data_IF_230649691998
#
_entry.id   IF_230649691998
#
_cell.length_a   1.000
_cell.length_b   1.000
_cell.length_c   1.000
_cell.angle_alpha   90.00
_cell.angle_beta   90.00
_cell.angle_gamma   90.00
#
_symmetry.space_group_name_H-M   'P 1'
#
loop_
_entity.id
_entity.type
_entity.pdbx_description
1 polymer ?
#
# COMPACT_ATOMS: atom_id res chain seq x y z
N UNK A 1 -37.67 46.01 -20.46
CA UNK A 1 -37.55 44.83 -21.84
C UNK A 1 -36.05 44.37 -21.63
N UNK A 2 -36.36 43.10 -20.87
CA UNK A 2 -34.33 42.50 -20.67
C UNK A 2 -34.87 41.23 -22.12
N UNK A 3 -33.35 40.97 -22.29
CA UNK A 3 -32.33 39.84 -23.07
C UNK A 3 -31.64 40.19 -24.15
N UNK A 4 -30.72 40.15 -24.74
CA UNK A 4 -29.99 39.23 -23.56
C UNK A 4 -28.59 39.28 -24.37
N UNK A 5 -27.20 39.54 -24.27
CA UNK A 5 -26.06 39.58 -25.17
C UNK A 5 -25.77 38.34 -25.17
N UNK A 6 -25.44 37.78 -26.52
CA UNK A 6 -25.21 36.64 -26.87
C UNK A 6 -23.37 36.82 -26.84
N UNK A 7 -23.09 36.20 -25.97
CA UNK A 7 -21.51 35.67 -25.73
C UNK A 7 -21.34 34.35 -26.29
N UNK A 8 -20.79 34.20 -27.26
CA UNK A 8 -19.98 32.69 -28.05
C UNK A 8 -18.41 32.51 -26.90
N UNK A 9 -19.02 31.64 -26.27
CA UNK A 9 -17.63 30.81 -25.75
C UNK A 9 -16.65 29.80 -26.77
N UNK A 10 -15.82 29.81 -27.31
CA UNK A 10 -14.93 29.10 -27.91
C UNK A 10 -14.42 28.23 -27.05
N UNK A 11 -14.86 26.96 -26.80
CA UNK A 11 -14.67 25.78 -26.06
C UNK A 11 -13.31 25.35 -26.93
N UNK A 12 -11.90 25.55 -26.42
CA UNK A 12 -10.52 25.70 -26.33
C UNK A 12 -10.64 23.92 -26.17
N UNK A 13 -10.80 22.93 -26.92
CA UNK A 13 -10.00 21.47 -26.88
C UNK A 13 -8.82 21.44 -25.77
N UNK A 14 -8.81 21.77 -24.73
CA UNK A 14 -7.17 21.30 -23.95
C UNK A 14 -6.81 20.05 -24.32
N UNK A 15 -5.48 20.04 -24.96
CA UNK A 15 -5.03 18.95 -25.34
C UNK A 15 -4.87 18.06 -23.97
N UNK A 16 -4.59 16.66 -24.07
CA UNK A 16 -4.56 15.93 -22.42
C UNK A 16 -2.82 15.85 -22.50
N UNK A 17 -2.64 16.69 -21.20
CA UNK A 17 -1.05 16.76 -20.56
C UNK A 17 -0.48 15.31 -21.19
N UNK A 18 0.97 15.73 -22.03
CA UNK A 18 1.72 14.51 -21.94
C UNK A 18 2.12 14.18 -21.14
N UNK A 19 1.76 13.42 -19.94
CA UNK A 19 2.13 12.57 -18.87
C UNK A 19 1.56 11.00 -18.99
N UNK A 20 1.84 10.83 -20.04
CA UNK A 20 1.53 9.03 -20.60
C UNK A 20 2.58 8.33 -20.77
N UNK A 21 3.63 8.88 -21.02
CA UNK A 21 4.98 8.07 -20.69
C UNK A 21 6.06 7.47 -19.91
N UNK A 22 6.14 8.55 -19.26
CA UNK A 22 7.27 8.07 -17.79
C UNK A 22 6.33 7.43 -16.59
N UNK A 23 4.95 7.75 -16.35
CA UNK A 23 4.31 7.41 -15.51
C UNK A 23 3.90 5.97 -14.83
N UNK A 24 4.63 4.95 -15.12
CA UNK A 24 4.74 3.49 -15.65
C UNK A 24 5.84 2.55 -15.58
N UNK A 25 6.38 3.49 -15.41
CA UNK A 25 8.16 2.61 -15.18
C UNK A 25 8.17 1.29 -14.34
N UNK A 26 7.84 1.10 -13.22
CA UNK A 26 7.52 0.33 -12.13
C UNK A 26 6.94 -0.98 -12.79
N UNK A 27 5.60 -0.95 -13.69
CA UNK A 27 4.53 -1.43 -14.49
C UNK A 27 5.31 -2.05 -15.35
N UNK A 28 6.11 -1.31 -16.31
CA UNK A 28 6.79 -2.22 -17.52
C UNK A 28 8.10 -2.97 -17.33
N UNK A 29 8.53 -2.62 -16.40
CA UNK A 29 9.75 -3.43 -15.48
C UNK A 29 8.92 -4.84 -15.21
N UNK A 30 7.88 -4.64 -13.99
CA UNK A 30 6.64 -5.49 -13.56
C UNK A 30 6.61 -6.64 -14.84
N UNK A 31 6.20 -5.84 -15.89
CA UNK A 31 5.57 -6.75 -17.46
C UNK A 31 6.78 -7.68 -17.77
N UNK A 32 8.50 -7.55 -17.84
CA UNK A 32 9.24 -7.86 -18.20
C UNK A 32 9.91 -9.24 -17.31
N UNK A 33 9.39 -9.65 -15.89
CA UNK A 33 10.03 -10.24 -15.04
C UNK A 33 8.36 -11.74 -15.42
N UNK A 34 8.18 -12.05 -15.73
CA UNK A 34 7.20 -13.22 -16.29
C UNK A 34 6.62 -13.87 -15.35
N UNK A 35 6.35 -12.82 -14.22
CA UNK A 35 5.43 -13.26 -13.17
C UNK A 35 4.22 -13.96 -13.80
N UNK A 36 3.49 -14.07 -14.63
CA UNK A 36 2.60 -14.46 -15.24
C UNK A 36 2.60 -15.74 -15.78
N UNK A 37 3.76 -16.34 -15.98
CA UNK A 37 3.83 -17.82 -15.99
C UNK A 37 3.68 -18.65 -14.73
N UNK A 38 3.52 -17.85 -13.62
CA UNK A 38 3.34 -18.89 -11.97
C UNK A 38 1.45 -18.92 -11.99
N UNK A 39 1.63 -20.50 -12.10
CA UNK A 39 0.26 -21.13 -12.20
C UNK A 39 -0.87 -20.33 -10.37
N UNK A 40 -0.09 -20.50 -9.79
CA UNK A 40 -1.02 -20.02 -8.41
C UNK A 40 -1.08 -18.49 -8.28
N UNK A 41 -1.98 -17.35 -7.94
CA UNK A 41 -2.25 -16.45 -8.59
C UNK A 41 -1.88 -16.14 -6.90
N UNK A 42 -2.39 -16.37 -5.72
CA UNK A 42 -1.48 -15.99 -4.41
C UNK A 42 0.06 -16.16 -4.44
N UNK A 43 0.56 -17.07 -5.20
CA UNK A 43 2.49 -16.94 -5.32
C UNK A 43 2.77 -15.94 -6.43
N UNK A 44 1.95 -15.91 -7.76
CA UNK A 44 1.87 -14.36 -8.22
C UNK A 44 1.87 -13.16 -8.16
N UNK A 45 1.19 -13.04 -7.04
CA UNK A 45 0.75 -11.88 -6.62
C UNK A 45 1.56 -11.87 -5.36
N UNK A 46 2.42 -12.49 -4.74
CA UNK A 46 3.43 -12.02 -3.88
C UNK A 46 4.17 -11.84 -4.48
N UNK A 47 4.99 -12.16 -5.28
CA UNK A 47 6.13 -12.18 -6.10
C UNK A 47 6.19 -11.08 -7.13
N UNK A 48 5.21 -10.85 -7.52
CA UNK A 48 5.02 -9.20 -8.64
C UNK A 48 4.84 -8.22 -6.92
N UNK A 49 4.07 -8.60 -5.84
CA UNK A 49 4.56 -7.23 -4.35
C UNK A 49 5.61 -7.30 -3.98
N UNK A 50 6.43 -8.13 -4.25
CA UNK A 50 7.85 -8.54 -3.86
C UNK A 50 8.70 -7.47 -4.77
N UNK A 51 8.38 -7.70 -6.46
CA UNK A 51 9.77 -6.80 -6.58
C UNK A 51 9.37 -5.63 -6.67
N UNK A 52 8.12 -5.21 -6.54
CA UNK A 52 7.78 -3.99 -6.71
C UNK A 52 8.49 -3.40 -5.49
N UNK A 53 8.15 -4.39 -3.98
CA UNK A 53 8.24 -3.53 -3.03
C UNK A 53 10.19 -3.62 -2.88
N UNK A 54 10.86 -4.44 -3.81
CA UNK A 54 12.84 -4.15 -3.89
C UNK A 54 12.91 -3.16 -4.34
N UNK A 55 12.33 -3.01 -5.92
CA UNK A 55 12.33 -1.89 -7.00
C UNK A 55 12.16 -0.44 -6.52
N UNK A 56 11.51 -0.13 -5.08
CA UNK A 56 11.17 1.10 -4.53
C UNK A 56 12.00 1.06 -3.49
N UNK A 57 12.72 -0.53 -3.28
CA UNK A 57 14.17 -0.06 -2.18
C UNK A 57 13.23 0.12 -0.35
N UNK A 58 11.52 -0.57 -0.75
CA UNK A 58 10.69 0.08 0.52
C UNK A 58 10.69 -1.19 1.72
N UNK A 59 11.63 -2.34 1.06
CA UNK A 59 11.87 -3.72 1.68
C UNK A 59 12.83 -3.20 3.21
N UNK A 60 13.57 -1.94 2.18
CA UNK A 60 14.51 -1.62 3.70
C UNK A 60 13.70 -0.52 4.80
N UNK A 61 12.89 -0.09 4.85
CA UNK A 61 12.38 0.69 5.71
C UNK A 61 11.24 -0.45 6.63
N UNK A 62 11.70 -0.34 7.96
CA UNK A 62 10.14 -0.79 8.63
C UNK A 62 9.24 -0.22 9.02
N UNK A 63 8.50 -0.57 9.71
CA UNK A 63 7.31 0.09 10.27
C UNK A 63 7.47 0.94 11.60
N UNK A 64 8.33 0.86 11.85
CA UNK A 64 8.83 2.08 12.45
C UNK A 64 9.20 3.52 12.37
N UNK A 65 9.75 3.43 11.20
CA UNK A 65 10.48 4.34 10.03
C UNK A 65 8.90 5.07 9.44
N UNK A 66 7.96 4.52 9.06
CA UNK A 66 6.64 4.01 8.59
C UNK A 66 5.90 5.17 9.31
N UNK A 67 5.73 4.67 10.74
CA UNK A 67 5.21 4.93 12.17
C UNK A 67 5.53 6.62 12.22
N UNK A 68 6.96 6.98 11.65
CA UNK A 68 7.83 8.17 12.10
C UNK A 68 7.76 9.15 11.41
N UNK A 69 7.45 8.69 9.97
CA UNK A 69 7.32 9.43 8.92
C UNK A 69 5.65 10.08 9.38
N UNK A 70 4.69 9.51 8.93
CA UNK A 70 3.41 9.44 8.95
C UNK A 70 2.92 11.19 10.40
N UNK A 71 4.04 10.61 11.50
CA UNK A 71 4.05 11.40 12.68
C UNK A 71 4.67 12.43 12.13
N UNK A 72 5.77 12.57 11.49
CA UNK A 72 6.30 14.15 11.09
C UNK A 72 5.47 14.84 9.98
N UNK A 73 5.04 14.04 9.03
CA UNK A 73 4.21 14.63 8.12
C UNK A 73 2.19 15.08 9.00
N UNK A 74 2.14 14.99 10.26
CA UNK A 74 1.11 15.35 10.56
C UNK A 74 0.00 14.46 10.21
N UNK A 75 0.07 12.97 9.80
CA UNK A 75 -0.88 12.37 9.54
C UNK A 75 -1.57 11.19 10.55
N UNK A 76 -0.65 11.62 11.08
CA UNK A 76 -1.17 10.96 12.79
C UNK A 76 -2.63 11.18 13.60
N UNK A 77 -3.00 12.90 13.54
CA UNK A 77 -3.94 13.24 13.63
C UNK A 77 -5.26 13.52 13.27
N UNK A 78 -4.46 13.26 12.01
CA UNK A 78 -5.98 13.78 10.52
C UNK A 78 -6.49 11.97 10.79
N UNK A 79 -8.27 12.54 10.83
CA UNK A 79 -9.15 11.31 10.41
C UNK A 79 -8.71 9.97 9.07
N UNK A 80 -8.75 8.74 9.82
CA UNK A 80 -8.29 8.35 8.50
C UNK A 80 -8.43 8.09 7.41
N UNK A 81 -10.23 8.53 6.96
CA UNK A 81 -11.14 8.83 5.89
C UNK A 81 -10.83 9.90 4.92
N UNK A 82 -10.01 11.23 5.84
CA UNK A 82 -9.66 12.43 5.06
C UNK A 82 -9.02 12.24 3.62
N UNK A 83 -9.09 12.96 3.12
CA UNK A 83 -8.87 13.10 1.95
C UNK A 83 -6.94 13.89 1.70
N UNK A 84 -5.81 13.53 1.12
CA UNK A 84 -4.86 13.99 0.99
C UNK A 84 -4.04 14.22 -0.24
N UNK A 85 -3.75 14.97 -0.75
CA UNK A 85 -2.88 15.73 -1.97
C UNK A 85 -1.86 14.45 -2.04
N UNK A 86 -1.72 14.52 -3.71
CA UNK A 86 -0.76 13.84 -3.75
C UNK A 86 0.67 14.78 -3.50
N UNK A 87 1.00 16.04 -3.63
CA UNK A 87 2.48 16.58 -3.13
C UNK A 87 2.22 16.29 -2.01
N UNK A 88 1.17 16.08 -0.75
CA UNK A 88 1.53 15.22 0.72
C UNK A 88 1.76 14.17 0.87
N UNK A 89 0.99 13.09 -0.18
CA UNK A 89 2.11 11.91 -0.51
C UNK A 89 3.41 11.59 -0.69
N UNK A 90 3.75 12.67 -1.85
CA UNK A 90 5.31 12.94 -2.42
C UNK A 90 6.55 13.14 -1.33
N UNK A 91 5.70 14.10 -0.43
CA UNK A 91 6.33 14.40 0.57
C UNK A 91 7.20 13.89 1.66
N UNK A 92 5.76 13.33 2.36
CA UNK A 92 6.36 12.15 2.92
C UNK A 92 6.86 10.76 2.44
N UNK A 93 6.84 10.49 1.37
CA UNK A 93 7.65 9.35 0.54
C UNK A 93 9.19 9.64 0.99
N UNK A 94 9.19 11.01 0.33
CA UNK A 94 10.56 11.99 -0.23
C UNK A 94 11.27 11.70 0.87
N UNK A 95 10.30 12.19 2.11
CA UNK A 95 11.45 12.00 3.95
C UNK A 95 11.46 10.30 4.14
N UNK A 96 10.65 9.80 3.76
CA UNK A 96 10.92 8.58 4.14
C UNK A 96 12.21 8.08 3.14
N UNK A 97 12.38 8.06 1.77
CA UNK A 97 13.90 7.68 1.07
C UNK A 97 14.60 8.47 1.68
N UNK A 98 14.92 9.31 2.02
CA UNK A 98 15.59 10.77 2.63
C UNK A 98 16.65 10.58 3.77
N UNK A 99 15.83 9.60 5.02
CA UNK A 99 16.03 9.01 6.09
C UNK A 99 16.86 7.83 5.58
N UNK A 100 16.33 6.98 5.05
CA UNK A 100 16.86 5.55 4.67
C UNK A 100 18.38 5.94 4.07
N UNK A 101 18.40 6.51 3.41
CA UNK A 101 19.66 6.92 2.40
C UNK A 101 20.59 7.76 3.28
N UNK A 102 20.10 8.49 3.67
CA UNK A 102 21.76 8.59 5.19
C UNK A 102 21.96 7.73 5.97
N UNK A 103 20.77 6.38 6.78
CA UNK A 103 21.33 5.50 7.78
C UNK A 103 22.28 4.55 6.88
N UNK A 104 21.92 4.03 5.56
CA UNK A 104 22.81 3.37 4.42
C UNK A 104 24.36 3.11 4.37
N UNK A 105 25.14 2.07 4.79
CA UNK A 105 26.17 2.27 5.00
C UNK A 105 26.59 3.10 3.11
N UNK A 106 27.77 3.76 3.31
CA UNK A 106 28.08 3.65 2.10
C UNK A 106 28.41 2.59 0.94
N UNK A 107 28.03 2.04 1.39
CA UNK A 107 28.78 0.56 -0.01
C UNK A 107 26.98 0.25 -0.43
N UNK A 108 25.50 0.47 0.25
CA UNK A 108 24.80 0.44 -0.31
C UNK A 108 23.75 1.88 -0.29
N UNK A 109 24.44 2.73 -1.66
CA UNK A 109 23.50 3.68 -1.69
C UNK A 109 22.42 3.35 -2.49
N UNK A 110 21.02 4.53 -2.46
CA UNK A 110 19.50 4.38 -3.25
C UNK A 110 20.12 5.55 -3.91
N UNK A 111 18.87 5.81 -4.68
CA UNK A 111 18.91 6.86 -5.46
C UNK A 111 17.27 7.19 -4.62
N UNK A 112 16.74 8.06 -4.05
CA UNK A 112 15.80 7.82 -2.79
C UNK A 112 14.72 9.33 -3.79
N UNK A 113 15.07 9.60 -5.07
CA UNK A 113 14.19 10.72 -5.69
C UNK A 113 13.44 10.04 -6.67
N UNK A 114 14.64 8.60 -7.02
CA UNK A 114 13.29 7.57 -7.97
C UNK A 114 13.00 6.64 -7.14
N UNK A 115 13.17 6.08 -5.88
CA UNK A 115 12.66 5.57 -4.91
C UNK A 115 10.92 6.11 -4.27
N UNK A 116 11.04 7.17 -4.49
CA UNK A 116 9.77 8.28 -3.84
C UNK A 116 8.90 7.99 -5.27
N UNK A 117 9.31 8.54 -6.48
CA UNK A 117 8.73 8.56 -8.03
C UNK A 117 8.28 7.22 -8.18
N UNK A 118 8.67 5.85 -8.04
CA UNK A 118 8.16 5.08 -8.19
C UNK A 118 6.97 4.04 -7.75
N UNK A 119 7.21 4.30 -6.28
CA UNK A 119 6.48 4.12 -5.08
C UNK A 119 5.25 5.07 -5.39
N UNK A 120 5.23 6.59 -5.19
CA UNK A 120 4.17 7.60 -5.71
C UNK A 120 3.36 6.98 -6.70
N UNK A 121 3.76 6.91 -7.62
CA UNK A 121 3.14 6.20 -8.79
C UNK A 121 2.28 4.45 -8.98
N UNK A 122 3.01 3.92 -7.93
CA UNK A 122 2.44 2.53 -7.28
C UNK A 122 1.15 2.34 -6.35
N UNK A 123 1.82 3.37 -5.35
CA UNK A 123 0.42 3.75 -4.67
C UNK A 123 -0.52 4.47 -5.76
N UNK A 124 -0.66 5.98 -6.41
CA UNK A 124 -1.58 6.12 -7.23
C UNK A 124 -2.52 5.12 -7.92
N UNK A 125 -1.41 4.06 -8.38
CA UNK A 125 -2.03 3.33 -9.19
C UNK A 125 -2.93 2.45 -8.40
N UNK A 126 -2.64 2.01 -7.34
CA UNK A 126 -3.41 1.00 -6.82
C UNK A 126 -4.90 1.73 -6.18
N UNK A 127 -4.52 2.94 -6.06
CA UNK A 127 -5.89 4.08 -5.74
C UNK A 127 -6.66 3.81 -6.88
N UNK A 128 -6.21 4.27 -7.67
CA UNK A 128 -7.29 4.13 -9.44
C UNK A 128 -7.49 2.67 -9.92
N UNK A 129 -7.28 1.95 -9.40
CA UNK A 129 -7.47 0.36 -9.32
C UNK A 129 -8.92 0.11 -9.17
N UNK A 130 -9.15 1.16 -8.27
CA UNK A 130 -11.14 0.98 -8.09
C UNK A 130 -11.80 2.53 -8.38
N UNK A 131 -12.92 2.00 -8.67
CA UNK A 131 -13.97 3.28 -9.12
C UNK A 131 -14.00 4.00 -8.12
N UNK A 132 -14.05 5.16 -7.85
CA UNK A 132 -14.31 6.36 -7.28
C UNK A 132 -13.52 6.47 -6.04
N UNK A 133 -12.36 5.93 -5.80
CA UNK A 133 -11.58 5.64 -4.80
C UNK A 133 -10.72 6.94 -5.08
N UNK A 134 -10.51 7.41 -3.39
CA UNK A 134 -9.67 8.36 -3.12
C UNK A 134 -8.14 8.12 -2.62
N UNK A 135 -7.38 8.71 -2.48
CA UNK A 135 -6.41 8.72 -2.13
C UNK A 135 -6.44 9.59 -0.29
N UNK A 136 -6.67 9.02 0.95
CA UNK A 136 -6.90 8.99 1.91
C UNK A 136 -5.79 9.02 3.14
N UNK A 137 -6.02 9.25 4.10
CA UNK A 137 -5.11 8.89 5.22
C UNK A 137 -4.67 7.33 5.80
N UNK A 138 -6.39 7.10 5.21
CA UNK A 138 -6.02 4.99 5.67
C UNK A 138 -5.32 3.98 4.40
N UNK A 139 -5.45 5.16 3.20
CA UNK A 139 -5.09 4.21 2.23
C UNK A 139 -3.32 4.43 2.46
N UNK A 140 -2.94 5.28 3.00
CA UNK A 140 -1.44 5.44 2.47
C UNK A 140 -1.36 4.39 3.69
N UNK A 141 -1.57 5.01 5.24
CA UNK A 141 -1.04 3.69 6.16
C UNK A 141 -1.21 2.15 6.00
N UNK A 142 -2.44 2.25 5.50
CA UNK A 142 -2.74 0.72 4.94
C UNK A 142 -1.47 0.21 3.92
N UNK A 143 -1.15 0.76 2.73
CA UNK A 143 -0.16 0.86 2.01
C UNK A 143 1.17 0.07 2.32
N UNK A 144 1.64 1.48 2.86
CA UNK A 144 2.98 1.41 3.88
C UNK A 144 3.39 0.66 4.64
N UNK A 145 2.02 0.48 5.61
CA UNK A 145 2.53 -0.84 6.50
C UNK A 145 2.71 -2.49 6.03
N UNK A 146 1.73 -2.31 4.62
CA UNK A 146 1.60 -3.73 4.02
C UNK A 146 2.95 -3.73 3.32
N UNK A 147 3.69 -3.03 2.87
CA UNK A 147 4.92 -3.18 1.92
C UNK A 147 6.13 -2.90 2.59
N UNK A 148 5.79 -2.38 3.59
CA UNK A 148 7.43 -1.91 4.09
C UNK A 148 7.62 -3.45 4.46
N UNK A 149 9.20 -3.39 4.84
CA UNK A 149 9.89 -4.34 5.63
C UNK A 149 10.02 -4.91 6.95
N UNK A 150 10.23 -5.72 7.61
CA UNK A 150 10.55 -6.02 8.62
C UNK A 150 9.52 -7.18 9.15
N UNK A 151 9.17 -7.14 10.39
CA UNK A 151 8.31 -8.64 10.99
C UNK A 151 6.71 -8.13 11.29
N UNK A 152 5.75 -9.13 10.22
CA UNK A 152 4.94 -9.00 9.93
C UNK A 152 4.14 -8.64 10.78
N UNK A 153 4.19 -9.10 11.85
CA UNK A 153 3.35 -9.16 13.58
C UNK A 153 3.67 -7.91 13.92
N UNK A 154 5.15 -7.00 13.65
CA UNK A 154 4.83 -5.68 14.19
C UNK A 154 4.14 -4.83 12.96
N UNK A 155 3.95 -4.70 12.06
CA UNK A 155 2.74 -4.50 11.01
C UNK A 155 1.20 -4.23 11.51
N UNK A 156 1.55 -5.69 11.68
CA UNK A 156 -0.29 -6.15 12.10
C UNK A 156 -0.71 -5.17 13.21
N UNK A 157 0.08 -5.07 14.40
CA UNK A 157 -0.11 -4.17 15.97
C UNK A 157 0.11 -2.81 15.27
N UNK A 158 0.80 -2.59 14.34
CA UNK A 158 0.55 -1.05 13.71
C UNK A 158 -0.98 -0.97 13.02
N UNK A 159 -1.27 -1.55 12.18
CA UNK A 159 -2.75 -1.69 11.14
C UNK A 159 -4.20 -2.26 12.79
N UNK A 160 -3.75 -2.64 13.88
CA UNK A 160 -4.58 -2.60 14.57
C UNK A 160 -4.75 -1.70 15.40
N UNK A 161 -3.56 -0.39 15.90
CA UNK A 161 -4.05 0.38 16.15
C UNK A 161 -4.52 1.69 15.65
N UNK A 162 -4.65 1.84 14.37
CA UNK A 162 -5.29 2.73 13.20
C UNK A 162 -7.11 1.47 13.53
N UNK A 163 -7.09 0.79 13.50
CA UNK A 163 -8.32 -0.09 13.28
C UNK A 163 -9.50 0.09 14.37
N UNK A 164 -8.48 -0.15 15.98
CA UNK A 164 -8.91 -0.20 17.62
C UNK A 164 -9.93 1.23 17.92
N UNK A 165 -10.61 0.95 18.61
CA UNK A 165 -10.75 2.24 19.26
C UNK A 165 -10.09 2.54 20.48
N UNK A 166 -9.98 3.58 21.72
CA UNK A 166 -9.21 4.20 22.91
C UNK A 166 -9.20 2.92 23.83
N UNK A 167 -10.45 2.01 23.75
CA UNK A 167 -10.14 0.72 25.02
C UNK A 167 -9.35 -0.25 24.38
N UNK A 168 -9.30 -0.26 22.81
CA UNK A 168 -8.90 -1.63 22.57
C UNK A 168 -9.05 -2.49 21.86
N UNK A 169 -10.01 -2.44 21.73
CA UNK A 169 -11.66 -2.91 20.78
C UNK A 169 -11.70 -2.63 19.59
N UNK A 170 -11.13 -3.73 18.17
CA UNK A 170 -11.25 -3.54 17.14
C UNK A 170 -12.84 -2.64 16.86
N UNK A 171 -12.28 -1.91 15.66
CA UNK A 171 -13.48 -1.34 15.32
C UNK A 171 -14.09 -1.82 13.90
N UNK A 172 -14.40 -2.34 13.95
CA UNK A 172 -15.25 -3.14 12.67
C UNK A 172 -15.31 -2.71 11.03
N UNK A 173 -16.02 -1.42 11.41
CA UNK A 173 -16.00 -0.49 10.09
C UNK A 173 -14.90 0.13 9.57
N UNK A 174 -13.80 0.14 10.82
CA UNK A 174 -12.54 0.61 10.46
C UNK A 174 -11.61 -0.36 9.72
N UNK A 175 -11.93 -1.67 10.30
CA UNK A 175 -11.15 -2.80 9.96
C UNK A 175 -11.56 -3.22 8.46
N UNK A 176 -12.83 -3.49 7.93
CA UNK A 176 -13.44 -3.28 6.27
C UNK A 176 -12.68 -2.13 5.94
N UNK A 177 -12.76 -1.34 5.70
CA UNK A 177 -11.94 -0.32 5.59
C UNK A 177 -10.71 -0.29 4.97
N UNK A 178 -9.76 -1.24 6.25
CA UNK A 178 -8.32 -1.70 5.91
C UNK A 178 -8.65 -2.85 4.96
N UNK A 179 -8.94 -3.51 4.67
CA UNK A 179 -8.95 -4.74 3.72
C UNK A 179 -9.33 -4.15 2.91
N UNK A 180 -10.13 -3.19 2.36
CA UNK A 180 -10.37 -2.21 0.93
C UNK A 180 -9.22 -1.84 0.62
N UNK A 181 -8.24 -1.30 1.32
CA UNK A 181 -7.20 -0.47 0.74
C UNK A 181 -6.17 -1.53 0.29
N UNK A 182 -6.14 -2.45 1.44
CA UNK A 182 -5.17 -3.91 1.18
C UNK A 182 -5.12 -4.21 -0.44
N UNK A 183 -6.31 -4.64 -0.34
CA UNK A 183 -6.58 -5.42 -1.47
C UNK A 183 -6.76 -4.28 -3.05
N UNK A 184 -6.43 -3.27 -2.47
CA UNK A 184 -5.97 -2.26 -4.22
C UNK A 184 -4.77 -2.68 -4.69
N UNK A 185 -4.19 -3.52 -3.85
CA UNK A 185 -2.47 -3.64 -3.91
C UNK A 185 -2.41 -4.81 -4.70
N UNK A 186 -2.80 -5.84 -5.15
CA UNK A 186 -3.56 -7.14 -5.56
C UNK A 186 -3.99 -6.74 -6.73
N UNK A 187 -5.07 -5.81 -6.64
CA UNK A 187 -5.73 -5.24 -7.69
C UNK A 187 -4.86 -4.59 -9.07
N UNK A 188 -3.91 -3.83 -8.24
CA UNK A 188 -2.82 -2.77 -9.43
C UNK A 188 -1.74 -3.76 -10.23
N UNK A 189 -1.94 -5.03 -9.58
CA UNK A 189 -0.82 -5.48 -10.52
C UNK A 189 -1.53 -6.79 -11.31
N UNK A 190 -3.02 -6.48 -11.57
CA UNK A 190 -3.97 -7.75 -12.30
C UNK A 190 -4.15 -8.51 -11.73
N UNK A 191 -4.56 -8.97 -10.06
CA UNK A 191 -4.33 -9.99 -9.31
C UNK A 191 -5.74 -9.92 -8.69
N UNK A 192 -6.35 -8.18 -8.46
CA UNK A 192 -7.57 -8.30 -7.93
C UNK A 192 -8.57 -9.45 -7.49
N UNK A 193 -9.38 -10.19 -8.91
CA UNK A 193 -10.28 -10.93 -9.03
C UNK A 193 -9.54 -12.06 -8.11
N UNK A 194 -8.55 -12.61 -8.02
CA UNK A 194 -8.18 -14.18 -7.31
C UNK A 194 -7.94 -13.86 -5.57
N UNK A 195 -8.81 -12.48 -5.26
CA UNK A 195 -8.45 -12.11 -3.78
C UNK A 195 -9.72 -11.88 -3.17
N UNK A 196 -10.86 -11.97 -4.13
CA UNK A 196 -12.67 -12.10 -3.49
C UNK A 196 -12.40 -11.19 -1.78
N UNK A 197 -13.84 -10.34 -2.48
CA UNK A 197 -14.06 -9.16 -1.16
C UNK A 197 -15.41 -9.60 -1.19
N UNK A 198 -16.27 -9.89 0.09
CA UNK A 198 -17.76 -9.35 0.21
C UNK A 198 -18.05 -8.06 1.55
N UNK A 199 -18.98 -7.39 1.47
CA UNK A 199 -19.17 -6.56 2.24
C UNK A 199 -18.95 -7.06 4.06
N UNK A 200 -18.85 -8.40 4.09
CA UNK A 200 -19.15 -9.16 5.27
C UNK A 200 -17.80 -10.02 5.60
N UNK A 201 -16.89 -9.50 4.57
CA UNK A 201 -15.16 -10.28 5.18
C UNK A 201 -14.45 -10.19 6.34
N UNK A 202 -15.07 -8.83 7.06
CA UNK A 202 -14.48 -8.18 8.18
C UNK A 202 -14.66 -8.93 9.25
N UNK A 203 -16.46 -9.24 9.08
CA UNK A 203 -17.23 -9.60 10.31
C UNK A 203 -16.72 -10.87 10.18
N UNK A 204 -16.90 -12.11 9.05
CA UNK A 204 -16.89 -13.43 8.94
C UNK A 204 -15.32 -13.99 9.38
N UNK A 205 -14.06 -12.89 8.96
CA UNK A 205 -12.23 -12.97 10.42
C UNK A 205 -12.95 -13.69 11.87
N UNK A 206 -14.09 -12.67 12.32
CA UNK A 206 -14.45 -12.66 14.15
C UNK A 206 -15.62 -13.60 14.21
N UNK A 207 -16.28 -14.75 13.39
CA UNK A 207 -17.72 -15.16 13.57
C UNK A 207 -18.24 -14.97 15.35
N UNK A 208 -17.64 -15.18 16.33
CA UNK A 208 -17.67 -16.00 17.48
C UNK A 208 -17.52 -14.39 18.43
N UNK A 209 -16.65 -13.12 17.86
CA UNK A 209 -16.09 -12.65 18.91
C UNK A 209 -16.66 -11.44 18.77
N UNK A 210 -17.50 -11.28 20.35
CA UNK A 210 -18.20 -9.78 20.18
C UNK A 210 -17.09 -8.52 20.51
N UNK A 211 -16.29 -8.59 20.90
CA UNK A 211 -14.94 -7.96 21.19
C UNK A 211 -13.96 -8.37 20.81
N UNK A 212 -13.08 -7.80 19.44
CA UNK A 212 -11.65 -8.47 19.13
C UNK A 212 -10.59 -7.39 19.61
N UNK A 213 -9.76 -7.93 20.88
CA UNK A 213 -8.46 -7.51 21.37
C UNK A 213 -7.26 -7.82 20.39
N UNK A 214 -6.03 -7.49 20.69
CA UNK A 214 -4.81 -7.02 19.61
C UNK A 214 -4.48 -9.00 19.58
N UNK A 215 -4.36 -9.44 20.38
CA UNK A 215 -4.15 -11.05 20.30
C UNK A 215 -4.53 -11.65 19.52
N UNK A 216 -6.28 -11.57 19.27
CA UNK A 216 -7.50 -12.26 18.91
C UNK A 216 -7.43 -11.74 17.42
N UNK A 217 -6.67 -10.90 17.33
CA UNK A 217 -6.39 -9.68 15.73
C UNK A 217 -5.14 -10.29 15.61
N UNK A 218 -4.35 -11.09 15.85
CA UNK A 218 -2.94 -11.06 15.73
C UNK A 218 -2.95 -12.74 15.36
N UNK A 219 -3.94 -13.40 15.49
CA UNK A 219 -4.40 -14.59 15.29
C UNK A 219 -4.73 -14.91 13.94
N UNK A 220 -5.38 -13.86 13.08
CA UNK A 220 -5.09 -13.67 11.55
C UNK A 220 -4.15 -14.21 10.79
N UNK A 221 -2.92 -14.11 11.48
CA UNK A 221 -1.85 -14.32 10.58
C UNK A 221 -1.96 -16.22 10.31
N UNK A 222 -2.55 -17.22 11.32
CA UNK A 222 -2.41 -18.20 11.11
C UNK A 222 -3.56 -18.94 10.03
N UNK A 223 -4.72 -18.17 9.60
CA UNK A 223 -5.98 -18.39 8.67
C UNK A 223 -6.28 -16.97 8.21
N UNK A 224 -5.53 -16.15 7.33
CA UNK A 224 -5.44 -15.08 6.85
C UNK A 224 -6.75 -14.94 5.64
N UNK A 225 -7.86 -14.05 5.98
CA UNK A 225 -8.71 -13.82 4.98
C UNK A 225 -8.44 -13.96 3.72
N UNK A 226 -9.02 -14.17 2.55
CA UNK A 226 -8.92 -14.30 0.84
C UNK A 226 -8.21 -12.59 0.33
N UNK A 227 -8.91 -11.61 0.64
CA UNK A 227 -7.89 -11.00 0.57
C UNK A 227 -6.19 -10.36 1.01
N UNK A 228 -6.24 -11.01 2.00
CA UNK A 228 -4.90 -11.18 2.49
C UNK A 228 -3.88 -12.35 2.32
N UNK A 229 -4.58 -13.12 2.48
CA UNK A 229 -3.59 -14.54 1.83
C UNK A 229 -2.22 -14.23 0.97
N UNK A 230 -2.19 -13.57 0.34
CA UNK A 230 -1.16 -12.81 -0.26
C UNK A 230 0.14 -12.07 0.74
N UNK A 231 -0.23 -11.36 1.75
CA UNK A 231 0.84 -10.52 2.55
C UNK A 231 1.62 -11.88 3.43
N UNK A 232 1.61 -12.74 4.02
CA UNK A 232 2.14 -13.79 4.71
C UNK A 232 2.66 -14.71 3.65
N UNK A 233 2.09 -14.50 2.18
CA UNK A 233 3.32 -15.25 1.43
C UNK A 233 4.23 -14.66 1.05
N UNK A 234 4.08 -13.31 0.34
CA UNK A 234 4.90 -12.00 0.26
C UNK A 234 6.43 -12.02 1.19
N UNK A 235 6.11 -12.39 2.78
CA UNK A 235 7.09 -11.79 3.95
C UNK A 235 7.86 -13.66 4.10
N UNK A 236 7.41 -14.51 3.67
CA UNK A 236 7.71 -15.89 3.39
C UNK A 236 9.04 -15.72 2.62
N UNK A 237 8.36 -15.33 0.86
CA UNK A 237 9.61 -14.99 -0.41
C UNK A 237 10.77 -14.23 0.49
N UNK A 238 10.67 -12.78 1.17
CA UNK A 238 11.39 -12.04 1.82
C UNK A 238 12.26 -13.22 2.43
N UNK A 239 11.97 -13.60 3.59
CA UNK A 239 12.87 -14.55 4.26
C UNK A 239 13.46 -15.70 3.50
N UNK A 240 13.00 -16.21 2.74
CA UNK A 240 13.87 -17.61 2.15
C UNK A 240 15.00 -16.66 1.49
N UNK A 241 14.43 -15.54 0.72
CA UNK A 241 16.06 -14.56 -0.33
C UNK A 241 17.15 -14.31 0.96
N UNK A 242 16.37 -13.84 2.31
CA UNK A 242 17.92 -13.56 3.38
C UNK A 242 18.54 -15.18 3.70
N UNK A 243 17.31 -16.71 3.59
CA UNK A 243 18.08 -17.55 3.90
C UNK A 243 19.11 -17.74 3.15
N UNK A 244 19.04 -17.88 1.87
CA UNK A 244 19.98 -18.25 0.98
C UNK A 244 21.24 -17.39 0.61
N UNK A 245 21.34 -16.17 1.57
CA UNK A 245 22.82 -15.61 1.58
C UNK A 245 23.32 -15.82 3.02
N UNK A 246 23.03 -16.34 3.94
CA UNK A 246 23.39 -17.26 4.96
C UNK A 246 24.20 -18.79 4.70
N UNK A 247 23.66 -19.32 3.69
CA UNK A 247 24.72 -20.66 3.52
C UNK A 247 25.57 -20.90 2.23
N UNK A 248 26.01 -19.47 1.56
CA UNK A 248 26.78 -19.74 0.79
C UNK A 248 28.37 -19.04 1.21
N UNK A 249 28.83 -18.96 2.42
CA UNK A 249 30.17 -18.49 2.85
C UNK A 249 30.47 -19.52 3.97
#
# INVERSE_FOLDING_TARGET
MVMEEGGQIDRGRGAPTTAGAEGRQIFMELGEQNFDAIILSTYRTACKLRFIQKRCNLHLIDIYNVIEAVRDAGLNAVELNAGISVTRLENLVSSLFNQLSKRLPTTHTINPQESTVLLVEFILAAIDSEPDSRLTVLSVKAMLAMLCGGKLIDKLRYVFSQVSDSSGVLVLSKFDGFLREALKLPTAVHEGPSFGYTHTLARSCFPQQKRVMLNMFLDIVAEPPQCLVWLPLMHRLANVEHGTHTHTH
#
